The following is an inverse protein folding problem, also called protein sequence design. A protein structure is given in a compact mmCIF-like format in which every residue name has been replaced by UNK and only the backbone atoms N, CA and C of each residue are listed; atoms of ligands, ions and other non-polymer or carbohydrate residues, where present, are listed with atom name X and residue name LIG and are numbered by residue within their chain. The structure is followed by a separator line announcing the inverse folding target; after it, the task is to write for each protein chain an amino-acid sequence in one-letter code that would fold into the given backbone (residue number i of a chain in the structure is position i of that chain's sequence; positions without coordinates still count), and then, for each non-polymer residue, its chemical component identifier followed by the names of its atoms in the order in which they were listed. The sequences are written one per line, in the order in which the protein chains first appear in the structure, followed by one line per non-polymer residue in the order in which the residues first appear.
data_IF_204208565567
#
_entry.id   IF_204208565567
#
_cell.length_a   1.000
_cell.length_b   1.000
_cell.length_c   1.000
_cell.angle_alpha   90.00
_cell.angle_beta   90.00
_cell.angle_gamma   90.00
#
_symmetry.space_group_name_H-M   'P 1'
#
loop_
_entity.id
_entity.type
_entity.pdbx_description
1 polymer ?
#
# COMPACT_ATOMS: atom_id res chain seq x y z
N UNK A 1 -24.47 7.43 10.98
CA UNK A 1 -25.08 6.83 9.44
C UNK A 1 -23.65 6.81 8.74
N UNK A 2 -23.82 5.05 8.85
CA UNK A 2 -23.06 4.49 7.96
C UNK A 2 -22.61 4.29 6.61
N UNK A 3 -22.21 5.02 6.27
CA UNK A 3 -21.90 5.72 4.52
C UNK A 3 -21.35 4.08 3.99
N UNK A 4 -22.63 3.31 3.39
CA UNK A 4 -22.93 2.33 2.87
C UNK A 4 -21.23 2.64 1.37
N UNK A 5 -20.34 2.22 1.79
CA UNK A 5 -19.32 2.18 0.38
C UNK A 5 -19.97 1.14 -0.79
N UNK A 6 -20.81 1.56 -1.70
CA UNK A 6 -21.50 1.05 -2.42
C UNK A 6 -19.69 0.24 -3.44
N UNK A 7 -19.28 -0.35 -3.63
CA UNK A 7 -17.85 -1.00 -4.23
C UNK A 7 -18.23 -0.78 -5.69
N UNK A 8 -18.27 -0.16 -6.32
CA UNK A 8 -18.03 0.34 -7.68
C UNK A 8 -16.38 0.11 -7.72
N UNK A 9 -16.48 -1.22 -8.93
CA UNK A 9 -15.01 -1.45 -9.51
C UNK A 9 -14.17 -0.30 -10.26
N UNK A 10 -12.93 0.07 -9.56
CA UNK A 10 -11.89 0.91 -9.82
C UNK A 10 -12.17 1.23 -11.57
N UNK A 11 -12.39 2.14 -12.15
CA UNK A 11 -12.43 2.70 -13.49
C UNK A 11 -10.79 2.25 -14.05
N UNK A 12 -10.78 1.77 -15.34
CA UNK A 12 -9.57 1.73 -16.13
C UNK A 12 -9.35 2.60 -16.54
N UNK A 13 -7.40 2.57 -16.85
CA UNK A 13 -6.78 3.95 -17.37
C UNK A 13 -7.97 4.20 -18.51
N UNK A 14 -7.83 3.20 -19.55
CA UNK A 14 -8.78 3.45 -20.73
C UNK A 14 -9.42 4.42 -20.93
N UNK A 15 -10.49 3.79 -19.37
CA UNK A 15 -12.07 4.67 -19.54
C UNK A 15 -11.74 6.06 -18.67
N UNK A 16 -10.82 6.21 -17.96
CA UNK A 16 -10.26 7.49 -17.55
C UNK A 16 -10.18 8.36 -18.70
N UNK A 17 -9.18 8.10 -19.69
CA UNK A 17 -8.71 8.61 -20.70
C UNK A 17 -9.64 8.96 -21.91
N UNK A 18 -10.91 8.37 -22.11
CA UNK A 18 -11.27 8.30 -22.88
C UNK A 18 -12.81 9.19 -22.12
N UNK A 19 -13.03 9.35 -20.74
CA UNK A 19 -13.83 10.14 -20.13
C UNK A 19 -13.50 11.48 -20.48
N UNK A 20 -11.87 12.17 -19.92
CA UNK A 20 -11.16 13.50 -20.68
C UNK A 20 -11.09 13.67 -21.65
N UNK A 21 -10.79 13.04 -22.97
CA UNK A 21 -10.56 13.26 -23.77
C UNK A 21 -11.83 13.62 -24.61
N UNK A 22 -13.08 12.91 -24.47
CA UNK A 22 -14.26 13.11 -24.70
C UNK A 22 -14.75 14.74 -24.13
N UNK A 23 -14.67 14.97 -23.19
CA UNK A 23 -15.44 16.10 -22.28
C UNK A 23 -14.25 17.32 -22.92
N UNK A 24 -13.03 17.05 -23.09
CA UNK A 24 -11.59 18.12 -23.27
C UNK A 24 -12.19 19.00 -24.84
N UNK A 25 -12.59 17.43 -25.67
CA UNK A 25 -13.46 18.04 -27.03
C UNK A 25 -14.53 18.73 -27.10
N UNK A 26 -15.83 18.21 -26.53
CA UNK A 26 -17.20 18.66 -26.45
C UNK A 26 -17.66 19.70 -25.34
N UNK A 27 -16.58 19.68 -23.91
CA UNK A 27 -17.47 20.28 -22.61
C UNK A 27 -18.09 19.15 -22.06
N UNK A 28 -18.87 18.42 -22.84
CA UNK A 28 -20.35 18.02 -22.48
C UNK A 28 -19.94 16.81 -21.21
N UNK A 29 -20.31 16.96 -19.87
CA UNK A 29 -20.25 15.88 -19.04
C UNK A 29 -20.81 14.17 -19.24
N UNK A 30 -22.29 15.06 -19.50
CA UNK A 30 -23.06 13.79 -19.71
C UNK A 30 -22.88 12.60 -20.69
N UNK A 31 -22.62 13.02 -22.14
CA UNK A 31 -21.98 12.51 -23.58
C UNK A 31 -20.30 11.80 -23.38
N UNK A 32 -19.67 12.60 -21.97
CA UNK A 32 -18.21 12.13 -21.67
C UNK A 32 -18.71 10.83 -21.05
N UNK A 33 -19.22 11.11 -20.22
CA UNK A 33 -19.51 9.89 -18.98
C UNK A 33 -20.32 8.41 -19.64
N UNK A 34 -21.30 8.93 -20.57
CA UNK A 34 -22.17 8.05 -21.22
C UNK A 34 -21.34 7.03 -22.06
N UNK A 35 -20.22 7.78 -22.73
CA UNK A 35 -19.68 7.09 -23.93
C UNK A 35 -18.36 6.07 -23.35
N UNK A 36 -17.68 6.88 -21.99
CA UNK A 36 -16.74 6.49 -20.86
C UNK A 36 -17.04 5.01 -20.15
N UNK A 37 -18.47 5.17 -19.82
CA UNK A 37 -19.41 3.96 -18.92
C UNK A 37 -18.68 3.98 -18.05
N UNK A 38 -18.79 5.32 -17.26
CA UNK A 38 -18.70 5.93 -16.06
C UNK A 38 -19.80 6.83 -15.50
N UNK A 39 -20.11 6.45 -14.49
CA UNK A 39 -20.84 7.43 -13.29
C UNK A 39 -20.55 9.13 -13.67
N UNK A 40 -21.26 9.87 -13.13
CA UNK A 40 -21.17 11.23 -13.27
C UNK A 40 -19.96 11.36 -11.71
N UNK A 41 -20.28 10.51 -10.73
CA UNK A 41 -19.82 10.78 -9.55
C UNK A 41 -18.07 10.72 -9.63
N UNK A 42 -18.24 9.57 -10.55
CA UNK A 42 -16.36 9.47 -10.71
C UNK A 42 -16.00 10.55 -11.86
N UNK A 43 -16.69 11.13 -12.71
CA UNK A 43 -16.35 12.35 -13.40
C UNK A 43 -15.48 13.25 -12.36
N UNK A 44 -16.79 13.69 -10.68
CA UNK A 44 -15.85 14.54 -10.32
C UNK A 44 -14.85 14.64 -9.68
N UNK A 45 -14.62 12.93 -8.71
CA UNK A 45 -13.48 12.63 -8.14
C UNK A 45 -11.97 12.21 -9.26
N UNK A 46 -12.31 12.19 -10.74
CA UNK A 46 -11.42 11.92 -11.32
C UNK A 46 -10.70 13.47 -11.73
N UNK A 47 -11.95 14.74 -11.71
CA UNK A 47 -11.37 15.81 -12.11
C UNK A 47 -10.70 16.87 -11.61
N UNK A 48 -10.62 16.37 -10.00
CA UNK A 48 -9.75 17.52 -9.25
C UNK A 48 -8.37 16.89 -9.27
N UNK A 49 -7.98 15.62 -9.59
CA UNK A 49 -6.79 15.19 -10.15
C UNK A 49 -5.86 15.58 -11.68
N UNK A 50 -6.76 15.46 -12.51
CA UNK A 50 -6.81 15.73 -14.00
C UNK A 50 -6.30 17.26 -14.18
N UNK A 51 -7.33 18.22 -13.13
CA UNK A 51 -7.33 19.79 -13.50
C UNK A 51 -5.72 19.75 -12.62
N UNK A 52 -5.40 18.71 -11.33
CA UNK A 52 -3.50 19.17 -10.71
C UNK A 52 -2.99 18.38 -11.39
N UNK A 53 -2.66 17.74 -12.40
CA UNK A 53 -1.91 17.08 -12.89
C UNK A 53 -1.75 16.22 -14.38
N UNK A 54 -2.90 16.44 -14.63
CA UNK A 54 -3.41 16.07 -16.14
C UNK A 54 -3.84 14.30 -16.31
N UNK A 55 -3.41 14.15 -17.59
CA UNK A 55 -3.20 12.91 -18.50
C UNK A 55 -2.56 11.92 -17.25
N UNK A 56 -1.53 12.22 -16.53
CA UNK A 56 -0.76 11.54 -15.98
C UNK A 56 -1.05 11.45 -14.69
N UNK A 57 -1.82 12.49 -14.06
CA UNK A 57 -2.66 12.07 -12.45
C UNK A 57 -3.31 11.32 -12.55
N UNK A 58 -4.34 10.59 -14.32
CA UNK A 58 -5.63 10.16 -14.21
C UNK A 58 -5.08 8.93 -14.29
N UNK A 59 -3.78 8.38 -14.83
CA UNK A 59 -3.33 7.24 -15.44
C UNK A 59 -3.52 6.52 -14.57
N UNK A 60 -2.82 6.01 -13.25
CA UNK A 60 -3.26 5.21 -12.09
C UNK A 60 -4.22 5.60 -10.67
N UNK A 61 -4.81 4.41 -10.47
CA UNK A 61 -5.81 4.58 -9.14
C UNK A 61 -4.70 5.41 -7.69
N UNK A 62 -5.44 5.45 -7.00
CA UNK A 62 -4.36 5.82 -5.77
C UNK A 62 -4.20 4.34 -5.50
N UNK A 63 -3.23 4.14 -4.56
CA UNK A 63 -2.90 2.85 -4.00
C UNK A 63 -3.89 2.53 -2.28
N UNK A 64 -4.60 1.55 -2.95
CA UNK A 64 -5.12 0.90 -1.40
C UNK A 64 -4.33 0.51 -0.46
N UNK A 65 -3.11 0.57 -0.70
CA UNK A 65 -2.80 -0.10 -0.02
C UNK A 65 -2.95 0.40 1.67
N UNK A 66 -2.48 -0.03 2.59
CA UNK A 66 -2.32 0.72 4.26
C UNK A 66 -1.39 1.86 4.69
N UNK A 67 -1.58 3.10 4.81
CA UNK A 67 -0.62 3.80 4.73
C UNK A 67 0.32 4.06 5.54
N UNK A 68 -0.44 3.38 6.80
CA UNK A 68 0.40 2.83 8.09
C UNK A 68 0.49 1.77 8.28
N UNK A 69 1.58 0.38 7.71
CA UNK A 69 1.15 -0.58 8.26
C UNK A 69 1.64 -0.79 8.96
N UNK A 70 1.17 -2.17 10.19
CA UNK A 70 1.52 -2.73 11.62
C UNK A 70 3.39 -3.17 11.57
N UNK A 71 4.50 -2.05 11.49
CA UNK A 71 5.55 -1.89 11.61
C UNK A 71 6.13 -2.37 12.63
N UNK A 72 6.77 -3.75 12.59
CA UNK A 72 7.34 -4.41 14.43
C UNK A 72 8.16 -3.15 14.40
N UNK A 73 8.40 -2.56 16.20
CA UNK A 73 8.98 -1.47 16.32
C UNK A 73 10.48 -1.56 16.37
N UNK A 74 11.25 -0.58 15.92
CA UNK A 74 12.97 -0.76 15.95
C UNK A 74 13.59 -1.19 16.81
N UNK A 75 13.34 -0.91 18.10
CA UNK A 75 13.91 -1.46 19.01
C UNK A 75 13.90 -3.20 18.69
N UNK A 76 12.45 -4.00 18.53
CA UNK A 76 12.41 -5.57 18.61
C UNK A 76 13.73 -5.45 17.34
N UNK A 77 13.45 -5.43 16.04
CA UNK A 77 13.99 -5.47 14.33
C UNK A 77 15.84 -5.49 15.35
N UNK A 78 16.14 -4.31 15.67
CA UNK A 78 17.63 -4.28 16.28
C UNK A 78 18.23 -5.58 17.34
N UNK A 79 16.84 -6.04 18.07
CA UNK A 79 17.10 -6.62 18.87
C UNK A 79 17.47 -8.20 18.10
N UNK A 80 16.36 -8.02 16.71
CA UNK A 80 16.50 -9.74 16.25
C UNK A 80 17.91 -9.78 15.02
N UNK A 81 18.32 -8.66 14.70
CA UNK A 81 19.35 -8.02 14.25
C UNK A 81 20.98 -8.85 15.34
N UNK A 82 21.07 -8.27 16.32
CA UNK A 82 21.84 -8.63 17.44
C UNK A 82 21.57 -9.77 17.60
N UNK A 83 20.81 -10.72 18.08
CA UNK A 83 20.75 -11.60 18.62
C UNK A 83 21.25 -12.95 17.39
N UNK A 84 20.93 -12.39 15.81
CA UNK A 84 21.18 -13.21 14.76
C UNK A 84 22.49 -12.86 14.70
N UNK A 85 23.27 -11.65 14.47
CA UNK A 85 24.70 -11.63 14.13
C UNK A 85 25.62 -12.50 15.60
N UNK A 86 25.12 -12.48 16.87
CA UNK A 86 25.36 -13.51 18.20
C UNK A 86 25.76 -14.80 17.60
N UNK A 87 24.72 -15.30 16.80
CA UNK A 87 24.42 -16.85 17.02
C UNK A 87 23.91 -17.33 15.58
N UNK A 88 24.46 -17.07 14.41
CA UNK A 88 24.13 -17.19 12.64
C UNK A 88 23.62 -18.48 13.04
N UNK A 89 24.08 -19.88 13.79
CA UNK A 89 23.53 -20.85 13.31
C UNK A 89 21.63 -20.99 14.11
N UNK A 90 21.31 -20.15 14.65
CA UNK A 90 19.66 -20.25 14.93
C UNK A 90 18.92 -19.83 14.39
N UNK A 91 17.91 -20.43 14.31
CA UNK A 91 17.04 -20.94 13.19
C UNK A 91 15.89 -19.50 13.87
N UNK A 92 14.91 -19.07 13.27
CA UNK A 92 13.84 -18.10 13.44
C UNK A 92 13.04 -18.78 14.93
N UNK A 93 12.69 -19.72 14.76
CA UNK A 93 12.14 -19.80 16.05
C UNK A 93 12.73 -19.98 17.38
N UNK A 94 14.51 -20.29 17.30
CA UNK A 94 14.93 -20.02 18.41
C UNK A 94 15.48 -18.53 18.63
N UNK A 95 15.32 -17.72 17.85
CA UNK A 95 15.54 -16.28 17.82
C UNK A 95 14.01 -15.88 18.43
N UNK A 96 12.88 -16.15 18.12
CA UNK A 96 11.57 -15.92 18.59
C UNK A 96 11.32 -15.73 19.94
N UNK A 97 12.33 -17.27 20.65
CA UNK A 97 11.85 -17.20 21.83
C UNK A 97 13.08 -16.51 22.68
N UNK A 98 14.71 -16.05 22.22
CA UNK A 98 15.16 -15.44 22.46
C UNK A 98 14.92 -14.31 22.82
N UNK A 99 14.44 -13.57 22.05
CA UNK A 99 13.55 -12.46 22.00
C UNK A 99 12.65 -12.31 22.67
N UNK A 100 11.48 -12.76 23.41
CA UNK A 100 10.83 -12.85 24.10
C UNK A 100 11.26 -13.13 25.50
N UNK A 101 12.35 -13.75 25.55
CA UNK A 101 13.24 -13.92 27.16
C UNK A 101 13.85 -12.59 27.20
N UNK A 102 14.66 -11.94 26.46
CA UNK A 102 15.50 -10.62 26.43
C UNK A 102 14.49 -9.81 26.51
N UNK A 103 13.66 -9.35 26.34
CA UNK A 103 12.61 -8.24 26.04
C UNK A 103 11.90 -7.74 27.40
N UNK A 104 12.30 -6.35 28.23
CA UNK A 104 11.80 -5.57 29.14
C UNK A 104 10.65 -5.48 29.08
N UNK A 105 10.23 -5.69 28.12
CA UNK A 105 8.46 -5.12 28.13
C UNK A 105 7.66 -6.60 27.78
N UNK A 106 8.23 -7.57 28.05
CA UNK A 106 7.68 -9.13 27.61
C UNK A 106 6.63 -9.39 26.07
N UNK A 107 7.40 -8.34 25.40
CA UNK A 107 6.53 -8.67 23.97
C UNK A 107 7.11 -10.24 23.05
N UNK A 108 5.92 -10.76 22.52
CA UNK A 108 6.50 -11.48 21.84
C UNK A 108 6.66 -11.70 20.26
N UNK A 109 7.55 -11.83 19.24
CA UNK A 109 7.73 -11.95 18.24
C UNK A 109 7.25 -13.39 17.41
N UNK A 110 6.23 -13.69 16.46
CA UNK A 110 6.51 -14.61 15.44
C UNK A 110 7.82 -15.23 14.99
N UNK A 111 7.67 -16.78 14.93
CA UNK A 111 9.10 -16.96 13.89
C UNK A 111 8.67 -16.45 12.75
N UNK A 112 7.46 -16.38 12.16
CA UNK A 112 7.22 -16.03 10.96
C UNK A 112 7.69 -14.11 10.89
N UNK A 113 7.45 -13.35 11.80
CA UNK A 113 7.93 -12.02 11.93
C UNK A 113 9.03 -12.32 12.14
N UNK A 114 9.64 -13.07 12.39
CA UNK A 114 11.30 -12.93 12.97
C UNK A 114 12.06 -13.37 11.07
N UNK A 115 11.47 -13.94 10.69
CA UNK A 115 12.21 -14.57 9.33
C UNK A 115 12.03 -13.32 8.47
N UNK A 116 10.35 -12.79 7.92
CA UNK A 116 10.37 -11.52 7.66
C UNK A 116 11.10 -10.66 7.55
N UNK A 117 11.60 -9.99 8.76
CA UNK A 117 12.23 -9.24 9.69
C UNK A 117 13.89 -9.83 9.05
N UNK A 118 14.45 -10.63 9.23
CA UNK A 118 15.68 -11.01 8.84
C UNK A 118 15.65 -10.87 7.30
N UNK A 119 14.75 -11.50 6.67
CA UNK A 119 15.04 -11.77 4.94
C UNK A 119 15.06 -10.00 4.50
N UNK A 120 14.02 -9.09 4.92
CA UNK A 120 14.36 -7.67 4.38
C UNK A 120 15.97 -7.05 4.80
N UNK A 121 16.10 -7.31 6.33
CA UNK A 121 17.69 -7.00 6.48
C UNK A 121 18.51 -7.50 5.20
N UNK A 122 18.46 -8.71 4.91
CA UNK A 122 19.64 -9.08 4.34
C UNK A 122 19.11 -8.71 2.68
N UNK A 123 17.85 -8.75 2.47
CA UNK A 123 17.88 -7.31 0.89
C UNK A 123 18.14 -5.96 1.42
N UNK A 124 18.62 -5.55 2.41
CA UNK A 124 19.06 -3.93 2.54
C UNK A 124 20.19 -3.92 2.58
N UNK A 125 21.21 -5.57 2.81
CA UNK A 125 22.51 -4.97 2.98
C UNK A 125 23.27 -5.77 1.39
N UNK A 126 22.72 -6.54 0.66
CA UNK A 126 22.87 -6.65 -0.67
C UNK A 126 22.52 -5.39 -2.11
N UNK A 127 22.21 -4.64 -1.20
CA UNK A 127 22.11 -3.19 -2.60
C UNK A 127 23.05 -2.03 -1.61
#
# INVERSE_FOLDING_TARGET
MSKTRIYYPETTAQQRYQLFKIWEQTGDINLACNKARVSRSTFYYWKERFDKGGYAAIAKPKSNAPKNPRRTPPDIVERIKSIKQKNPEWGKERIAKEVARVDPKGRTVGATTVFRILKRVQQQNDS
#
